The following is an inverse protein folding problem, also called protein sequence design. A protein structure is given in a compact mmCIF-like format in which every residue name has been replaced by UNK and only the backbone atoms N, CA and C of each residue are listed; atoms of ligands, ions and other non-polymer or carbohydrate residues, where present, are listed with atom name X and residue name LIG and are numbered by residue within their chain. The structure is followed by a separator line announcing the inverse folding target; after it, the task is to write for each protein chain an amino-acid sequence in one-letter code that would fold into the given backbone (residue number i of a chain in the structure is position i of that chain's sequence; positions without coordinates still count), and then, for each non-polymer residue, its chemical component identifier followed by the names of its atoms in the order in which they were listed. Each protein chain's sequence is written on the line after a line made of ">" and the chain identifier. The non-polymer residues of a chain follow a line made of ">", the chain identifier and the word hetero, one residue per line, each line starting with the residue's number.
data_IF_511599034638
#
_entry.id   IF_511599034638
#
_cell.length_a   1.000
_cell.length_b   1.000
_cell.length_c   1.000
_cell.angle_alpha   90.00
_cell.angle_beta   90.00
_cell.angle_gamma   90.00
#
_symmetry.space_group_name_H-M   'P 1'
#
loop_
_entity.id
_entity.type
_entity.pdbx_description
1 polymer ?
#
# COMPACT_ATOMS: atom_id res chain seq x y z
N UNK A 1 -8.38 0.31 -14.78
CA UNK A 1 -9.51 0.73 -13.86
C UNK A 1 -9.67 2.57 -14.58
N UNK A 2 -8.69 2.88 -13.34
CA UNK A 2 -7.99 4.05 -13.98
C UNK A 2 -7.33 4.76 -14.68
N UNK A 3 -6.49 3.48 -15.30
CA UNK A 3 -5.71 3.73 -16.12
C UNK A 3 -6.59 3.99 -17.98
N UNK A 4 -7.71 3.79 -18.15
CA UNK A 4 -8.11 3.77 -19.00
C UNK A 4 -8.73 5.50 -19.23
N UNK A 5 -8.43 6.50 -18.30
CA UNK A 5 -8.77 7.72 -18.22
C UNK A 5 -7.99 8.53 -18.40
N UNK A 6 -6.66 7.82 -18.39
CA UNK A 6 -5.24 8.67 -18.38
C UNK A 6 -5.03 8.59 -19.78
N UNK A 7 -4.18 9.71 -20.66
CA UNK A 7 -3.93 9.85 -22.01
C UNK A 7 -2.66 9.21 -21.56
N UNK A 8 -3.16 7.88 -22.43
CA UNK A 8 -1.63 6.73 -23.25
C UNK A 8 -2.66 5.43 -22.60
N UNK A 9 -1.86 4.37 -23.26
CA UNK A 9 -2.93 3.23 -23.17
C UNK A 9 -1.82 2.10 -22.30
N UNK A 10 -2.44 1.55 -21.71
CA UNK A 10 -1.42 0.44 -21.09
C UNK A 10 -0.38 -0.17 -21.44
N UNK A 11 -0.45 -0.24 -22.76
CA UNK A 11 1.06 -0.52 -23.66
C UNK A 11 1.92 0.31 -23.36
N UNK A 12 1.72 1.60 -23.79
CA UNK A 12 2.32 2.80 -23.76
C UNK A 12 3.58 2.73 -21.99
N UNK A 13 2.95 2.21 -21.13
CA UNK A 13 2.80 2.39 -19.83
C UNK A 13 4.29 1.25 -19.74
N UNK A 14 4.29 0.20 -20.43
CA UNK A 14 5.01 -0.76 -20.21
C UNK A 14 6.27 -1.16 -20.94
N UNK A 15 6.77 0.04 -22.08
CA UNK A 15 7.31 0.11 -22.62
C UNK A 15 8.29 1.40 -21.90
N UNK A 16 9.26 1.57 -22.27
CA UNK A 16 10.27 2.68 -21.93
C UNK A 16 10.37 3.70 -22.79
N UNK A 17 10.14 3.04 -24.18
CA UNK A 17 10.06 3.90 -25.36
C UNK A 17 8.65 3.46 -26.44
N UNK A 18 7.54 3.70 -26.14
CA UNK A 18 6.74 3.49 -26.56
C UNK A 18 6.42 3.65 -28.39
N UNK A 19 6.69 4.94 -28.19
CA UNK A 19 6.81 5.12 -29.93
C UNK A 19 7.74 4.15 -30.67
N UNK A 20 8.98 3.42 -30.37
CA UNK A 20 9.65 2.46 -31.17
C UNK A 20 8.74 1.02 -31.26
N UNK A 21 7.72 0.48 -30.59
CA UNK A 21 7.08 -0.41 -30.64
C UNK A 21 6.10 -0.45 -31.69
N UNK A 22 5.69 -1.43 -32.76
CA UNK A 22 4.77 -1.51 -34.14
C UNK A 22 3.59 -1.42 -33.06
N UNK A 23 2.48 -0.64 -33.74
CA UNK A 23 1.39 -1.22 -33.22
C UNK A 23 0.29 -2.01 -33.43
N UNK A 24 0.98 -3.27 -34.53
CA UNK A 24 0.40 -4.35 -34.14
C UNK A 24 0.42 -5.03 -33.53
N UNK A 25 2.07 -4.75 -32.33
CA UNK A 25 2.39 -5.24 -31.87
C UNK A 25 1.78 -4.98 -30.08
N UNK A 26 1.19 -3.35 -30.10
CA UNK A 26 0.63 -3.01 -28.94
C UNK A 26 -0.57 -3.60 -28.79
N UNK A 27 -1.84 -3.80 -30.10
CA UNK A 27 -2.86 -4.00 -30.31
C UNK A 27 -2.55 -5.95 -29.79
N UNK A 28 -1.88 -6.47 -30.41
CA UNK A 28 -1.63 -8.19 -29.76
C UNK A 28 -1.32 -7.91 -28.09
N UNK A 29 -0.78 -7.34 -27.75
CA UNK A 29 -0.73 -7.20 -25.98
C UNK A 29 -1.79 -6.95 -25.61
N UNK A 30 -2.70 -5.69 -25.98
CA UNK A 30 -4.09 -5.55 -25.85
C UNK A 30 -5.18 -6.65 -25.77
N UNK A 31 -4.89 -7.65 -26.42
CA UNK A 31 -5.87 -8.66 -26.70
C UNK A 31 -5.33 -9.71 -25.87
N UNK A 32 -4.13 -9.89 -25.89
CA UNK A 32 -3.79 -10.72 -24.42
C UNK A 32 -3.64 -10.92 -23.21
N UNK A 33 -3.94 -9.22 -22.85
CA UNK A 33 -4.14 -8.86 -21.56
C UNK A 33 -5.46 -9.02 -21.53
N UNK A 34 -6.73 -8.71 -22.59
CA UNK A 34 -8.04 -8.74 -22.48
C UNK A 34 -8.77 -7.30 -22.43
N UNK A 35 -7.56 -6.65 -22.49
CA UNK A 35 -8.05 -5.26 -22.77
C UNK A 35 -8.76 -4.37 -23.75
N UNK A 36 -9.53 -5.39 -24.84
CA UNK A 36 -10.16 -5.19 -25.47
C UNK A 36 -11.58 -5.55 -25.21
N UNK A 37 -11.76 -5.78 -24.24
CA UNK A 37 -12.94 -6.46 -23.72
C UNK A 37 -13.73 -5.09 -22.42
N UNK A 38 -14.61 -5.26 -22.78
CA UNK A 38 -15.62 -4.72 -21.75
C UNK A 38 -14.65 -4.46 -20.83
N UNK A 39 -14.70 -3.08 -19.71
CA UNK A 39 -14.18 -2.87 -18.56
C UNK A 39 -14.70 -3.77 -16.98
N UNK A 40 -15.85 -3.80 -17.37
CA UNK A 40 -16.82 -5.10 -16.33
C UNK A 40 -16.31 -6.26 -16.16
N UNK A 41 -16.05 -6.44 -17.48
CA UNK A 41 -15.84 -7.89 -17.85
C UNK A 41 -14.76 -8.70 -17.64
N UNK A 42 -13.62 -7.27 -17.48
CA UNK A 42 -11.94 -7.18 -17.19
C UNK A 42 -11.97 -7.52 -15.47
N UNK A 43 -12.89 -6.81 -14.84
CA UNK A 43 -13.04 -7.17 -13.58
C UNK A 43 -13.36 -7.64 -12.80
N UNK A 44 -15.02 -8.43 -13.50
CA UNK A 44 -14.88 -9.59 -12.76
C UNK A 44 -14.37 -11.08 -13.13
N UNK A 45 -13.45 -10.97 -14.45
CA UNK A 45 -12.64 -12.08 -14.37
C UNK A 45 -11.17 -11.85 -13.71
N UNK A 46 -10.76 -10.55 -13.90
CA UNK A 46 -9.82 -10.73 -12.68
C UNK A 46 -10.19 -10.64 -10.88
N UNK A 47 -11.32 -10.47 -10.40
CA UNK A 47 -11.86 -11.29 -9.35
C UNK A 47 -12.07 -12.43 -9.38
N UNK A 48 -12.67 -13.22 -10.60
CA UNK A 48 -12.59 -14.74 -10.52
C UNK A 48 -11.47 -15.17 -10.09
N UNK A 49 -10.09 -14.94 -10.93
CA UNK A 49 -8.74 -15.52 -11.01
C UNK A 49 -8.09 -15.23 -9.48
N UNK A 50 -8.40 -13.41 -8.84
CA UNK A 50 -7.92 -13.47 -7.71
C UNK A 50 -8.35 -14.00 -6.58
N UNK A 51 -9.66 -14.76 -6.47
CA UNK A 51 -10.21 -15.48 -5.68
C UNK A 51 -9.90 -17.29 -5.79
N UNK A 52 -8.84 -17.34 -6.86
CA UNK A 52 -8.70 -18.68 -6.95
C UNK A 52 -6.75 -18.70 -6.61
N UNK A 53 -6.42 -17.30 -5.91
CA UNK A 53 -5.01 -17.34 -5.77
C UNK A 53 -4.11 -17.33 -7.05
N UNK A 54 -4.95 -16.74 -8.28
CA UNK A 54 -4.50 -16.11 -9.40
C UNK A 54 -4.24 -14.78 -9.41
N UNK A 55 -3.32 -14.36 -8.54
CA UNK A 55 -3.09 -12.43 -9.03
C UNK A 55 -2.52 -12.00 -9.94
N UNK A 56 -2.11 -12.68 -11.40
CA UNK A 56 -1.64 -12.78 -12.44
C UNK A 56 -0.07 -12.67 -12.46
N UNK A 57 0.70 -11.54 -13.66
CA UNK A 57 2.13 -11.02 -13.17
C UNK A 57 1.71 -9.38 -13.55
N UNK A 58 3.22 -9.37 -13.14
CA UNK A 58 3.27 -7.74 -13.29
C UNK A 58 3.63 -7.18 -14.13
N UNK A 59 2.88 -6.35 -14.49
CA UNK A 59 3.03 -5.71 -15.95
C UNK A 59 4.67 -5.11 -16.26
N UNK A 60 4.85 -4.73 -15.11
CA UNK A 60 6.37 -3.67 -14.80
C UNK A 60 7.42 -4.84 -15.04
N UNK A 61 7.41 -5.50 -14.22
CA UNK A 61 8.56 -6.50 -14.11
C UNK A 61 8.39 -7.93 -14.69
N UNK A 62 7.52 -8.14 -14.73
CA UNK A 62 6.88 -9.57 -15.28
C UNK A 62 7.12 -10.80 -14.30
N UNK A 63 6.79 -10.40 -13.16
CA UNK A 63 7.33 -11.38 -12.20
C UNK A 63 5.69 -11.64 -11.56
N UNK A 64 5.30 -13.00 -11.45
CA UNK A 64 4.38 -13.41 -10.83
C UNK A 64 3.96 -12.56 -9.56
N UNK A 65 2.58 -11.70 -9.35
CA UNK A 65 2.34 -10.94 -8.18
C UNK A 65 2.54 -11.63 -6.96
N UNK A 66 2.41 -12.64 -7.42
CA UNK A 66 2.38 -13.72 -5.42
C UNK A 66 3.82 -14.08 -5.14
N UNK A 67 4.85 -13.70 -6.09
CA UNK A 67 6.21 -14.19 -5.44
C UNK A 67 6.62 -12.76 -4.78
N UNK A 68 5.95 -11.35 -5.32
CA UNK A 68 6.31 -10.25 -5.18
C UNK A 68 5.89 -10.03 -3.57
N UNK A 69 4.50 -10.90 -3.68
CA UNK A 69 3.75 -10.36 -2.47
C UNK A 69 4.78 -10.75 -1.16
N UNK A 70 4.97 -12.61 -1.51
CA UNK A 70 5.76 -13.58 -0.77
C UNK A 70 7.07 -12.31 -0.29
N UNK A 71 7.89 -11.99 -1.18
CA UNK A 71 8.88 -11.82 -0.84
C UNK A 71 8.56 -10.25 0.07
N UNK A 72 7.67 -9.45 0.10
CA UNK A 72 7.79 -8.42 1.12
C UNK A 72 6.39 -8.52 2.16
N UNK A 73 5.80 -9.34 2.04
CA UNK A 73 4.91 -9.61 3.23
C UNK A 73 5.47 -9.82 4.51
N UNK A 74 6.24 -10.68 4.70
CA UNK A 74 7.05 -11.29 5.76
C UNK A 74 7.49 -9.87 6.92
N UNK A 75 7.68 -8.97 6.00
CA UNK A 75 8.79 -7.89 6.56
C UNK A 75 7.70 -7.09 7.27
N UNK A 76 6.34 -6.83 6.07
CA UNK A 76 5.36 -6.26 6.93
C UNK A 76 4.49 -6.76 7.96
N UNK A 77 4.72 -7.95 7.71
CA UNK A 77 3.60 -8.48 8.94
C UNK A 77 4.93 -8.26 10.49
N UNK A 78 5.75 -8.66 10.39
CA UNK A 78 7.26 -8.17 11.86
C UNK A 78 6.75 -6.77 11.56
N UNK A 79 6.88 -5.70 10.86
CA UNK A 79 6.71 -4.81 11.48
C UNK A 79 5.64 -4.28 12.12
N UNK A 80 4.21 -4.82 11.19
CA UNK A 80 2.65 -4.75 11.98
C UNK A 80 2.38 -5.25 12.77
N UNK A 81 3.40 -6.60 13.64
CA UNK A 81 3.22 -7.15 14.84
C UNK A 81 4.01 -6.50 16.21
N UNK A 82 5.08 -6.01 15.87
CA UNK A 82 6.25 -5.30 16.25
C UNK A 82 5.15 -4.18 16.69
N UNK A 83 4.79 -3.41 15.85
CA UNK A 83 4.01 -1.98 16.22
C UNK A 83 2.55 -2.41 16.94
N UNK A 84 2.03 -2.68 16.79
CA UNK A 84 0.39 -3.16 17.44
C UNK A 84 1.36 -4.26 18.80
N UNK A 85 2.35 -4.56 18.83
CA UNK A 85 2.42 -5.20 20.48
C UNK A 85 3.06 -3.65 21.07
N UNK A 86 3.98 -2.62 20.49
CA UNK A 86 4.24 -1.65 21.36
C UNK A 86 3.40 -0.64 21.61
N UNK A 87 2.61 -0.30 20.63
CA UNK A 87 0.94 0.71 21.24
C UNK A 87 0.16 -0.05 21.97
N UNK A 88 -0.33 -1.23 21.80
CA UNK A 88 -1.13 -2.25 22.74
C UNK A 88 -0.34 -2.02 24.09
N UNK A 89 0.69 -2.06 24.53
CA UNK A 89 1.69 -2.33 25.66
C UNK A 89 1.75 -0.59 25.97
N UNK A 90 1.69 0.36 25.43
CA UNK A 90 1.94 2.05 25.71
C UNK A 90 0.70 2.34 25.92
N UNK A 91 -0.23 2.21 25.28
CA UNK A 91 -1.70 2.61 25.38
C UNK A 91 -2.41 1.98 26.63
N UNK A 92 -2.10 0.39 26.92
CA UNK A 92 -2.65 -0.39 28.13
C UNK A 92 -2.26 0.81 29.02
N UNK A 93 -0.50 0.89 28.96
CA UNK A 93 0.08 1.77 30.79
C UNK A 93 -0.14 2.88 30.89
N UNK A 94 -0.07 3.89 29.72
CA UNK A 94 -0.70 5.38 29.77
C UNK A 94 -2.09 4.88 30.14
N UNK A 95 -2.56 4.32 29.40
CA UNK A 95 -4.71 4.76 29.98
C UNK A 95 -4.97 4.28 31.27
N UNK A 96 -4.51 3.22 31.72
CA UNK A 96 -4.37 2.75 33.26
C UNK A 96 -4.01 4.36 34.16
N UNK A 97 -2.70 4.68 34.02
CA UNK A 97 -2.61 5.75 34.61
C UNK A 97 -3.31 6.79 34.39
N UNK A 98 -3.74 7.44 33.18
CA UNK A 98 -5.19 8.08 33.11
C UNK A 98 -6.18 8.00 33.61
N UNK A 99 -6.80 6.96 34.13
CA UNK A 99 -7.79 6.59 34.76
C UNK A 99 -7.90 6.67 36.50
N UNK A 100 -6.53 6.27 36.76
CA UNK A 100 -5.77 6.47 37.99
C UNK A 100 -5.95 8.20 38.72
N UNK A 101 -4.82 8.42 37.52
CA UNK A 101 -4.68 10.04 38.09
C UNK A 101 -5.90 11.02 37.80
N UNK A 102 -7.29 11.05 37.08
CA UNK A 102 -7.96 11.40 36.86
C UNK A 102 -8.51 13.03 37.01
N UNK A 103 -8.11 13.70 35.82
CA UNK A 103 -7.82 15.02 36.19
C UNK A 103 -7.32 15.93 36.58
N UNK A 104 -5.94 14.69 37.33
CA UNK A 104 -4.68 15.55 37.67
C UNK A 104 -3.78 15.85 36.89
N UNK A 105 -2.73 16.39 37.12
CA UNK A 105 -1.65 17.18 36.22
C UNK A 105 -1.12 15.66 35.09
N UNK A 106 -1.00 14.94 35.87
CA UNK A 106 -0.56 13.70 34.97
C UNK A 106 -1.26 13.35 33.59
N UNK A 107 -2.39 12.93 33.79
CA UNK A 107 -3.71 13.31 33.21
C UNK A 107 -3.72 14.21 31.80
N UNK A 108 -3.67 15.19 32.13
CA UNK A 108 -3.70 16.06 31.92
C UNK A 108 -2.36 16.36 30.62
N UNK A 109 -1.68 16.22 30.65
CA UNK A 109 0.04 16.26 30.34
C UNK A 109 0.10 14.95 28.87
N UNK A 110 -0.49 13.33 29.79
CA UNK A 110 -0.47 12.37 28.61
C UNK A 110 -1.36 12.80 27.49
N UNK A 111 -2.49 12.99 27.92
CA UNK A 111 -3.81 14.09 26.29
C UNK A 111 -3.30 15.06 25.51
N UNK A 112 -2.28 15.68 26.45
CA UNK A 112 -1.85 16.92 25.71
C UNK A 112 -0.99 16.49 24.70
N UNK A 113 -0.28 15.56 25.31
CA UNK A 113 0.99 15.33 24.21
C UNK A 113 0.70 14.41 23.65
N UNK A 114 -0.37 13.27 23.34
CA UNK A 114 -1.10 11.91 22.85
C UNK A 114 -2.01 13.43 21.99
N UNK A 115 -2.44 14.18 22.28
CA UNK A 115 -2.75 14.72 21.32
C UNK A 115 -2.18 15.86 19.81
N UNK A 116 -1.23 16.27 20.27
CA UNK A 116 0.20 17.24 19.65
C UNK A 116 0.79 15.68 18.75
N UNK A 117 0.74 14.39 19.20
CA UNK A 117 1.43 13.65 18.09
C UNK A 117 0.64 13.32 17.25
N UNK A 118 -0.67 12.86 17.61
CA UNK A 118 -1.47 12.74 16.62
C UNK A 118 -1.99 14.12 15.45
N UNK A 119 -2.01 15.37 15.76
CA UNK A 119 -1.66 16.19 14.77
C UNK A 119 -0.51 16.46 13.69
N UNK A 120 0.38 15.35 14.62
CA UNK A 120 1.52 15.39 13.50
C UNK A 120 1.44 14.31 12.11
N UNK A 121 2.07 15.18 10.72
CA UNK A 121 1.71 14.39 9.73
C UNK A 121 2.65 12.85 9.17
N UNK A 122 1.83 11.99 9.28
CA UNK A 122 2.83 10.38 9.60
C UNK A 122 4.31 10.75 8.62
N UNK A 123 3.95 11.31 7.46
CA UNK A 123 5.41 11.15 6.95
C UNK A 123 6.30 12.20 7.23
N UNK A 124 6.55 13.17 7.60
CA UNK A 124 7.00 14.25 8.80
C UNK A 124 7.95 13.59 9.88
N UNK A 125 7.14 12.89 10.78
CA UNK A 125 7.39 12.14 11.58
C UNK A 125 8.09 10.83 11.02
N UNK A 126 8.14 10.64 10.21
CA UNK A 126 9.33 9.37 9.58
C UNK A 126 10.12 9.68 9.19
N UNK A 127 10.32 11.27 8.30
CA UNK A 127 11.20 12.08 7.56
C UNK A 127 12.31 12.23 9.37
N UNK A 128 11.55 12.92 10.20
CA UNK A 128 12.58 13.49 11.36
C UNK A 128 12.98 11.98 12.16
N UNK A 129 12.70 10.64 12.05
CA UNK A 129 13.23 9.77 12.49
C UNK A 129 14.65 9.11 11.77
N UNK A 130 14.22 9.15 10.13
CA UNK A 130 15.34 9.27 8.98
C UNK A 130 16.36 9.60 9.64
N UNK A 131 16.63 11.37 10.08
CA UNK A 131 17.29 12.09 10.01
C UNK A 131 18.03 11.61 11.62
N UNK A 132 17.56 11.51 12.49
CA UNK A 132 17.85 10.85 14.05
C UNK A 132 18.91 9.27 14.09
N UNK A 133 18.05 8.97 13.13
CA UNK A 133 18.96 7.60 12.92
C UNK A 133 19.69 7.05 12.12
N UNK A 134 20.01 7.73 10.99
CA UNK A 134 20.77 7.92 9.67
C UNK A 134 21.86 8.52 10.11
#
# INVERSE_FOLDING_TARGET
>A
MLIFILPGSVTDAMFSRPEAVSESVKRQIEINLGLDKNVFLQYFSWIFAFLQGDFGLSLISGESISAIIGKRLPNTIALSLASFFFISLFSLILGFICAIYKNKFIDIFINITTFLLACLPHFWVGLAFILVFS
#
